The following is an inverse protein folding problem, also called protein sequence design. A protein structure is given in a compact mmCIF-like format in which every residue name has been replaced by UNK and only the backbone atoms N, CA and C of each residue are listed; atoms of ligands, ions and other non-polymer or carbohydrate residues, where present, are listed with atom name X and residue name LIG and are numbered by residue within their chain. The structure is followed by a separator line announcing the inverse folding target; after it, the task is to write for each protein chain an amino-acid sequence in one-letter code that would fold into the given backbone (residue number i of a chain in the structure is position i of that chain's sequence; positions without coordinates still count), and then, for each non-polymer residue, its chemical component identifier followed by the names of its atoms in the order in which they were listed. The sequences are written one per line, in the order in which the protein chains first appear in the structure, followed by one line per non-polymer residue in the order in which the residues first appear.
data_IF_052704767160
#
_entry.id   IF_052704767160
#
_cell.length_a   1.000
_cell.length_b   1.000
_cell.length_c   1.000
_cell.angle_alpha   90.00
_cell.angle_beta   90.00
_cell.angle_gamma   90.00
#
_symmetry.space_group_name_H-M   'P 1'
#
loop_
_entity.id
_entity.type
_entity.pdbx_description
1 polymer ?
#
# COMPACT_ATOMS: atom_id res chain seq x y z
N UNK A 1 4.73 43.70 -7.67
CA UNK A 1 4.61 41.89 -7.58
C UNK A 1 5.09 41.18 -8.41
N UNK A 2 6.97 40.38 -7.78
CA UNK A 2 7.71 39.63 -8.15
C UNK A 2 7.85 38.64 -7.96
N UNK A 3 7.92 38.58 -6.54
CA UNK A 3 8.39 37.43 -5.65
C UNK A 3 7.61 35.97 -6.55
N UNK A 4 6.25 36.07 -6.93
CA UNK A 4 5.76 34.98 -7.45
C UNK A 4 6.08 34.27 -8.84
N UNK A 5 6.94 35.31 -9.37
CA UNK A 5 7.19 35.10 -10.54
C UNK A 5 9.15 34.42 -10.47
N UNK A 6 9.25 35.08 -9.44
CA UNK A 6 10.82 34.59 -9.13
C UNK A 6 10.88 33.25 -8.51
N UNK A 7 9.69 33.09 -8.00
CA UNK A 7 9.66 31.36 -6.94
C UNK A 7 9.45 30.64 -7.89
N UNK A 8 8.69 30.61 -9.13
CA UNK A 8 8.62 29.91 -10.49
C UNK A 8 9.71 29.72 -11.02
N UNK A 9 10.65 30.66 -11.07
CA UNK A 9 12.13 30.65 -12.12
C UNK A 9 12.89 29.78 -11.33
N UNK A 10 12.89 29.87 -9.93
CA UNK A 10 13.84 29.21 -9.15
C UNK A 10 13.72 27.54 -9.21
N UNK A 11 12.31 27.05 -8.77
CA UNK A 11 12.08 26.15 -9.04
C UNK A 11 11.39 24.90 -10.38
N UNK A 12 11.87 25.94 -11.30
CA UNK A 12 11.96 25.32 -12.82
C UNK A 12 12.70 24.93 -12.75
N UNK A 13 13.20 23.77 -13.56
CA UNK A 13 14.57 22.53 -13.74
C UNK A 13 14.82 23.37 -14.82
N UNK A 14 14.11 23.90 -15.57
CA UNK A 14 15.12 24.39 -17.37
C UNK A 14 15.70 25.90 -17.17
N UNK A 15 15.26 27.18 -16.06
CA UNK A 15 15.58 27.72 -15.55
C UNK A 15 16.76 28.05 -15.07
N UNK A 16 16.43 27.13 -13.45
CA UNK A 16 17.47 26.88 -12.31
C UNK A 16 17.85 25.62 -11.94
N UNK A 17 18.46 24.59 -12.74
CA UNK A 17 18.51 23.35 -12.85
C UNK A 17 19.29 23.22 -10.97
N UNK A 18 20.26 23.65 -10.81
CA UNK A 18 20.80 23.55 -9.47
C UNK A 18 19.86 23.93 -8.46
N UNK A 19 19.09 24.83 -8.47
CA UNK A 19 17.97 24.96 -6.79
C UNK A 19 17.20 23.56 -7.05
N UNK A 20 16.59 22.82 -8.24
CA UNK A 20 15.64 21.75 -8.25
C UNK A 20 16.62 20.44 -8.23
N UNK A 21 17.91 20.60 -8.14
CA UNK A 21 18.57 19.25 -7.85
C UNK A 21 19.26 19.29 -6.09
N UNK A 22 19.17 20.88 -5.78
CA UNK A 22 19.37 20.60 -4.25
C UNK A 22 18.49 19.96 -3.60
N UNK A 23 17.10 20.03 -3.95
CA UNK A 23 15.30 20.22 -3.57
C UNK A 23 15.35 18.76 -3.55
N UNK A 24 16.08 18.44 -4.72
CA UNK A 24 15.95 16.37 -5.08
C UNK A 24 16.61 15.93 -4.03
N UNK A 25 18.00 16.30 -3.71
CA UNK A 25 18.73 15.78 -2.76
C UNK A 25 17.95 15.53 -1.45
N UNK A 26 17.61 16.75 -0.40
CA UNK A 26 17.27 16.90 0.37
C UNK A 26 15.95 15.60 0.40
N UNK A 27 15.34 15.84 -0.93
CA UNK A 27 13.98 14.94 -0.51
C UNK A 27 14.23 13.84 -0.38
N UNK A 28 15.06 13.34 -0.77
CA UNK A 28 15.77 11.72 -1.09
C UNK A 28 16.44 11.37 0.26
N UNK A 29 17.51 12.22 0.67
CA UNK A 29 17.80 11.98 2.15
C UNK A 29 17.08 11.73 3.35
N UNK A 30 15.36 12.79 3.17
CA UNK A 30 14.39 12.91 4.21
C UNK A 30 13.57 11.08 3.82
N UNK A 31 13.87 11.10 2.77
CA UNK A 31 12.94 9.98 2.13
C UNK A 31 13.79 8.51 2.98
N UNK A 32 14.99 8.63 2.44
CA UNK A 32 16.48 7.58 2.95
C UNK A 32 16.26 7.90 4.86
N UNK A 33 16.15 8.49 5.45
CA UNK A 33 16.09 9.04 6.91
C UNK A 33 14.96 8.17 7.36
N UNK A 34 13.86 8.35 6.89
CA UNK A 34 12.34 8.11 7.44
C UNK A 34 11.92 7.11 6.84
N UNK A 35 12.41 6.12 6.00
CA UNK A 35 12.58 4.69 5.17
C UNK A 35 11.92 3.92 6.17
N UNK A 36 10.60 3.27 5.93
CA UNK A 36 10.35 2.46 6.44
C UNK A 36 10.94 0.57 6.07
N UNK A 37 11.77 0.43 7.25
CA UNK A 37 12.90 -0.79 7.01
C UNK A 37 11.65 -1.77 8.10
N UNK A 38 11.90 -3.11 7.88
CA UNK A 38 11.69 -4.33 9.11
C UNK A 38 11.77 -3.73 10.04
N UNK A 39 12.70 -3.53 10.46
CA UNK A 39 13.21 -3.14 12.24
C UNK A 39 12.53 -2.03 12.61
N UNK A 40 12.85 -0.99 12.03
CA UNK A 40 12.42 0.66 12.24
C UNK A 40 10.60 0.31 12.45
N UNK A 41 10.05 0.01 11.30
CA UNK A 41 8.16 -0.33 11.65
C UNK A 41 7.99 -1.06 13.11
N UNK A 42 8.89 -2.48 13.11
CA UNK A 42 8.75 -2.97 14.39
C UNK A 42 8.64 -2.19 15.48
N UNK A 43 10.03 -1.75 15.87
CA UNK A 43 10.18 -0.40 16.85
C UNK A 43 9.13 0.66 17.05
N UNK A 44 8.54 1.04 15.35
CA UNK A 44 7.71 2.04 15.84
C UNK A 44 6.64 2.08 16.54
N UNK A 45 5.69 0.45 16.21
CA UNK A 45 4.72 -0.23 16.70
C UNK A 45 5.06 -0.85 18.10
N UNK A 46 6.19 -1.21 18.75
CA UNK A 46 6.59 -0.68 19.92
C UNK A 46 6.18 0.33 20.81
N UNK A 47 6.76 1.48 19.92
CA UNK A 47 6.68 2.87 20.76
C UNK A 47 5.20 3.37 20.80
N UNK A 48 4.32 2.98 19.89
CA UNK A 48 2.97 3.26 19.96
C UNK A 48 2.20 2.10 20.80
N UNK A 49 2.55 0.82 20.83
CA UNK A 49 1.73 0.59 22.29
C UNK A 49 2.29 1.53 23.73
N UNK A 50 3.32 1.45 23.69
CA UNK A 50 3.89 2.01 24.74
C UNK A 50 3.35 3.37 25.37
N UNK A 51 2.94 4.02 24.28
CA UNK A 51 2.37 5.38 24.17
C UNK A 51 1.01 4.73 24.36
N UNK A 52 0.36 3.68 24.21
CA UNK A 52 -1.08 3.58 24.48
C UNK A 52 -1.64 3.10 25.69
N UNK A 53 -0.72 2.63 26.32
CA UNK A 53 -0.67 2.26 27.56
C UNK A 53 -0.28 3.85 28.59
N UNK A 54 0.63 4.19 28.15
CA UNK A 54 0.36 5.59 29.06
C UNK A 54 -0.35 6.45 28.49
N UNK A 55 -1.41 6.19 27.40
CA UNK A 55 -2.63 7.15 27.74
C UNK A 55 -3.57 6.28 27.95
N UNK A 56 -3.70 5.02 29.11
CA UNK A 56 -4.63 4.01 29.20
C UNK A 56 -6.05 4.13 27.87
N UNK A 57 -5.12 3.74 26.93
CA UNK A 57 -6.11 2.94 25.61
C UNK A 57 -5.46 1.06 25.06
N UNK A 58 -5.99 0.43 26.47
CA UNK A 58 -5.52 -0.77 26.15
C UNK A 58 -6.15 -1.43 24.98
N UNK A 59 -6.81 -1.33 24.27
CA UNK A 59 -7.27 -1.81 23.13
C UNK A 59 -6.44 -1.61 22.32
N UNK A 60 -6.06 -0.22 22.18
CA UNK A 60 -4.95 0.13 21.02
C UNK A 60 -3.70 -0.84 21.20
N UNK A 61 -3.00 -0.61 21.96
CA UNK A 61 -2.10 -1.45 22.64
C UNK A 61 -2.28 -3.08 22.44
N UNK A 62 -3.26 -4.17 22.56
CA UNK A 62 -3.05 -5.06 22.49
C UNK A 62 -3.19 -4.73 20.37
N UNK A 63 -4.16 -3.94 19.58
CA UNK A 63 -3.71 -3.67 18.30
C UNK A 63 -2.29 -3.85 18.03
N UNK A 64 -1.47 -2.82 18.47
CA UNK A 64 -0.11 -2.57 17.70
C UNK A 64 0.60 -4.01 18.25
N UNK A 65 0.45 -4.93 19.17
CA UNK A 65 0.99 -6.17 19.59
C UNK A 65 0.51 -7.00 18.07
N UNK A 66 -0.65 -7.20 18.04
CA UNK A 66 -1.31 -7.77 17.35
C UNK A 66 -0.47 -8.22 15.86
N UNK A 67 -0.48 -6.73 15.32
CA UNK A 67 0.03 -5.77 13.85
C UNK A 67 1.39 -6.36 13.96
N UNK A 68 3.00 -6.22 15.28
CA UNK A 68 3.97 -6.12 15.35
C UNK A 68 4.42 -8.25 15.46
N UNK A 69 3.35 -8.58 15.97
CA UNK A 69 3.64 -10.34 15.41
C UNK A 69 2.89 -10.59 14.19
N UNK A 70 1.88 -10.01 13.41
CA UNK A 70 1.48 -10.03 12.06
C UNK A 70 3.01 -9.55 11.05
N UNK A 71 3.26 -8.76 11.76
CA UNK A 71 4.78 -8.53 10.72
C UNK A 71 6.16 -8.77 11.14
N UNK A 72 6.06 -9.69 11.91
CA UNK A 72 6.89 -11.06 12.09
C UNK A 72 6.68 -12.68 11.43
N UNK A 73 5.47 -12.73 11.01
CA UNK A 73 5.12 -13.80 10.50
C UNK A 73 4.51 -14.58 11.80
N UNK A 74 4.68 -14.25 12.62
CA UNK A 74 3.52 -15.24 13.35
C UNK A 74 1.88 -15.62 13.42
N UNK A 75 1.25 -14.47 13.07
CA UNK A 75 0.27 -14.77 12.38
C UNK A 75 0.22 -15.33 10.78
N UNK A 76 -0.59 -16.81 10.85
CA UNK A 76 -0.67 -17.03 9.26
C UNK A 76 -2.15 -16.75 8.99
N UNK A 77 -2.21 -16.11 8.10
CA UNK A 77 -3.62 -15.25 7.31
C UNK A 77 -4.05 -16.97 6.20
N UNK A 78 -4.85 -17.52 7.05
CA UNK A 78 -5.58 -18.20 6.06
C UNK A 78 -6.82 -17.37 5.14
N UNK A 79 -6.40 -17.35 4.24
CA UNK A 79 -7.14 -16.35 3.18
C UNK A 79 -7.95 -17.92 2.67
N UNK A 80 -9.28 -18.47 2.42
CA UNK A 80 -10.08 -19.00 1.88
C UNK A 80 -10.09 -18.60 1.15
N UNK A 81 -9.59 -19.13 -0.77
CA UNK A 81 -9.82 -18.53 -1.57
C UNK A 81 -11.03 -19.71 -2.01
N UNK A 82 -12.45 -19.32 -1.66
CA UNK A 82 -13.74 -19.73 -2.73
C UNK A 82 -13.61 -19.55 -4.10
N UNK A 83 -13.14 -20.10 -4.70
CA UNK A 83 -13.10 -20.13 -6.48
C UNK A 83 -14.46 -20.36 -6.62
N UNK A 84 -15.65 -18.81 -6.80
CA UNK A 84 -16.69 -18.74 -6.91
C UNK A 84 -16.94 -19.37 -8.93
N UNK A 85 -16.04 -19.98 -9.06
CA UNK A 85 -15.78 -19.96 -10.91
C UNK A 85 -15.18 -21.09 -10.92
N UNK A 86 -15.00 -22.11 -10.28
CA UNK A 86 -14.46 -23.30 -10.20
C UNK A 86 -15.24 -23.73 -11.20
N UNK A 87 -15.50 -24.90 -12.33
CA UNK A 87 -16.77 -25.73 -13.49
C UNK A 87 -17.36 -26.59 -11.67
N UNK A 88 -16.31 -27.25 -10.98
CA UNK A 88 -17.20 -28.22 -9.88
C UNK A 88 -18.15 -27.44 -9.39
N UNK A 89 -18.66 -25.73 -9.28
CA UNK A 89 -19.22 -25.01 -8.70
C UNK A 89 -20.58 -24.99 -9.12
N UNK A 90 -20.57 -24.87 -10.71
CA UNK A 90 -21.67 -24.31 -12.18
C UNK A 90 -22.68 -25.59 -11.93
N UNK A 91 -24.24 -25.24 -11.65
CA UNK A 91 -25.47 -26.24 -12.05
C UNK A 91 -25.27 -25.98 -13.32
N UNK A 92 -25.64 -27.33 -14.11
CA UNK A 92 -25.45 -27.61 -15.81
C UNK A 92 -25.99 -26.76 -16.29
N UNK A 93 -26.98 -25.80 -15.86
CA UNK A 93 -27.62 -25.05 -16.74
C UNK A 93 -26.99 -23.92 -16.85
N UNK A 94 -26.11 -23.78 -15.86
CA UNK A 94 -25.09 -22.08 -16.41
C UNK A 94 -24.11 -22.62 -16.60
N UNK A 95 -23.61 -23.67 -16.82
CA UNK A 95 -22.45 -24.34 -17.93
C UNK A 95 -22.78 -24.03 -19.33
N UNK A 96 -24.05 -24.71 -19.50
CA UNK A 96 -24.67 -24.84 -20.66
C UNK A 96 -24.66 -23.68 -21.67
N UNK A 97 -25.49 -22.47 -20.93
CA UNK A 97 -25.10 -20.93 -21.17
C UNK A 97 -24.03 -20.38 -21.73
N UNK A 98 -22.80 -20.50 -21.36
CA UNK A 98 -21.89 -20.05 -20.53
C UNK A 98 -21.03 -20.44 -22.28
N UNK A 99 -21.48 -21.89 -22.34
CA UNK A 99 -20.85 -22.89 -24.19
C UNK A 99 -21.85 -22.22 -24.92
N UNK A 100 -22.79 -21.86 -24.73
CA UNK A 100 -23.22 -21.03 -26.06
C UNK A 100 -22.82 -19.68 -26.17
N UNK A 101 -22.69 -19.32 -25.25
CA UNK A 101 -22.25 -18.06 -25.28
C UNK A 101 -21.26 -17.65 -25.93
N UNK A 102 -19.92 -18.95 -25.70
CA UNK A 102 -18.56 -19.00 -25.89
C UNK A 102 -18.79 -19.23 -27.65
N UNK A 103 -19.69 -20.02 -27.63
CA UNK A 103 -20.25 -20.69 -29.37
C UNK A 103 -20.33 -19.24 -30.28
N UNK A 104 -20.81 -18.38 -29.51
CA UNK A 104 -21.68 -16.77 -30.51
C UNK A 104 -20.78 -15.93 -30.68
N UNK A 105 -20.22 -15.67 -30.01
CA UNK A 105 -18.42 -15.21 -29.93
C UNK A 105 -17.14 -15.69 -30.67
N UNK A 106 -17.45 -16.82 -30.77
CA UNK A 106 -16.38 -17.46 -31.51
C UNK A 106 -16.75 -17.58 -32.81
N UNK A 107 -18.51 -17.43 -33.24
CA UNK A 107 -18.88 -17.05 -34.63
C UNK A 107 -18.74 -15.89 -35.43
N UNK A 108 -18.45 -14.67 -34.66
CA UNK A 108 -18.80 -13.64 -34.33
C UNK A 108 -17.21 -13.08 -35.07
N UNK A 109 -16.23 -13.77 -35.02
CA UNK A 109 -14.67 -13.80 -35.28
C UNK A 109 -14.40 -14.41 -36.51
#
# INVERSE_FOLDING_TARGET
KSAYQRAYELTNPKICPHVVNEISKYKTEYAEKFKVTHQNHITQLGKLRDYAIKKDMPGVAVNAEVWRGKAMGYYVEKHMNVNKNSIDDLTPEKLQNKMDEMLDNHAAW
#
